data_IF_773782558594
#
_entry.id   IF_773782558594
#
_cell.length_a   1.000
_cell.length_b   1.000
_cell.length_c   1.000
_cell.angle_alpha   90.00
_cell.angle_beta   90.00
_cell.angle_gamma   90.00
#
_symmetry.space_group_name_H-M   'P 1'
#
loop_
_entity.id
_entity.type
_entity.pdbx_description
1 polymer ?
#
# COMPACT_ATOMS: atom_id res chain seq x y z
N UNK A 1 -6.90 -32.33 27.24
CA UNK A 1 -7.92 -31.21 26.63
C UNK A 1 -6.94 -31.69 24.69
N UNK A 2 -7.51 -32.09 23.94
CA UNK A 2 -6.32 -32.30 22.76
C UNK A 2 -6.18 -30.99 21.68
N UNK A 3 -4.84 -30.20 21.81
CA UNK A 3 -4.90 -29.43 20.61
C UNK A 3 -4.88 -30.36 19.24
N UNK A 4 -5.90 -29.89 18.64
CA UNK A 4 -6.39 -30.07 17.10
C UNK A 4 -5.59 -29.27 16.36
N UNK A 5 -4.06 -29.79 15.87
CA UNK A 5 -3.03 -29.58 15.12
C UNK A 5 -3.78 -29.70 13.36
N UNK A 6 -4.43 -28.24 12.78
CA UNK A 6 -4.33 -28.42 11.32
C UNK A 6 -3.05 -28.78 10.77
N UNK A 7 -3.03 -29.17 9.41
CA UNK A 7 -2.05 -29.38 8.69
C UNK A 7 -1.10 -28.65 8.40
N UNK A 8 0.03 -29.18 8.37
CA UNK A 8 1.42 -27.67 9.11
C UNK A 8 1.69 -27.56 10.30
N UNK A 9 0.72 -28.14 11.46
CA UNK A 9 1.32 -27.64 13.12
C UNK A 9 0.68 -26.49 13.43
N UNK A 10 0.36 -25.86 12.75
CA UNK A 10 -0.31 -24.84 12.86
C UNK A 10 -0.94 -24.02 14.61
N UNK A 11 -0.90 -23.12 14.51
CA UNK A 11 -2.30 -22.78 16.18
C UNK A 11 -3.62 -23.20 15.58
N UNK A 12 -4.37 -23.43 16.80
CA UNK A 12 -5.87 -23.10 16.04
C UNK A 12 -6.10 -21.69 16.73
N UNK A 13 -7.29 -20.74 16.13
CA UNK A 13 -7.52 -19.43 15.71
C UNK A 13 -8.81 -19.86 16.79
N UNK A 14 -8.41 -19.08 17.74
CA UNK A 14 -9.49 -19.13 18.46
C UNK A 14 -10.41 -17.12 18.22
N UNK A 15 -11.39 -16.92 19.13
CA UNK A 15 -12.18 -15.61 18.45
C UNK A 15 -11.54 -14.27 19.55
N UNK A 16 -10.49 -14.66 20.65
CA UNK A 16 -9.46 -13.88 21.12
C UNK A 16 -8.33 -13.87 20.18
N UNK A 17 -7.57 -14.51 19.95
CA UNK A 17 -6.26 -14.79 18.72
C UNK A 17 -6.98 -13.56 17.88
N UNK A 18 -7.97 -13.88 16.85
CA UNK A 18 -8.10 -13.12 15.98
C UNK A 18 -8.75 -12.01 16.08
N UNK A 19 -9.35 -11.53 17.22
CA UNK A 19 -9.43 -10.21 18.05
C UNK A 19 -8.04 -9.61 17.75
N UNK A 20 -7.43 -10.04 18.56
CA UNK A 20 -5.74 -9.40 18.59
C UNK A 20 -5.45 -8.76 17.44
N UNK A 21 -5.21 -10.13 16.54
CA UNK A 21 -4.51 -9.60 15.21
C UNK A 21 -5.21 -8.52 14.30
N UNK A 22 -6.18 -8.71 14.37
CA UNK A 22 -7.04 -7.68 13.47
C UNK A 22 -7.17 -6.03 14.16
N UNK A 23 -7.26 -6.50 15.44
CA UNK A 23 -7.67 -5.11 16.15
C UNK A 23 -6.29 -4.53 16.26
N UNK A 24 -5.78 -4.87 17.64
CA UNK A 24 -4.70 -4.39 18.12
C UNK A 24 -3.32 -4.60 17.18
N UNK A 25 -2.80 -6.02 17.03
CA UNK A 25 -2.05 -5.76 16.03
C UNK A 25 -1.88 -4.87 14.35
N UNK A 26 -3.27 -4.74 14.03
CA UNK A 26 -3.28 -4.13 12.63
C UNK A 26 -3.13 -2.14 13.09
N UNK A 27 -3.58 -1.97 14.33
CA UNK A 27 -3.86 -0.63 14.70
C UNK A 27 -2.34 -0.03 15.38
N UNK A 28 -1.78 -1.00 15.73
CA UNK A 28 -0.27 -0.69 15.77
C UNK A 28 0.43 -0.36 14.71
N UNK A 29 0.43 -1.29 13.77
CA UNK A 29 1.64 -1.14 12.68
C UNK A 29 0.87 -0.07 11.47
N UNK A 30 -0.43 0.54 11.64
CA UNK A 30 -0.82 1.08 10.54
C UNK A 30 -2.08 1.91 11.24
N UNK A 31 -2.03 3.23 11.49
CA UNK A 31 -3.68 4.33 11.92
C UNK A 31 -3.93 4.65 10.72
N UNK A 32 -3.61 4.89 9.68
CA UNK A 32 -4.36 5.47 8.53
C UNK A 32 -4.96 4.36 8.09
N UNK A 33 -5.02 3.72 7.85
CA UNK A 33 -5.48 2.12 7.45
C UNK A 33 -6.12 1.48 8.17
N UNK A 34 -5.81 1.79 9.47
CA UNK A 34 -6.78 0.99 10.02
C UNK A 34 -8.57 1.69 10.75
N UNK A 35 -8.31 3.03 9.99
CA UNK A 35 -9.55 3.73 10.44
C UNK A 35 -10.46 3.29 8.95
N UNK A 36 -9.72 3.28 7.66
CA UNK A 36 -10.36 2.54 6.70
C UNK A 36 -10.94 1.64 6.67
N UNK A 37 -10.20 0.39 7.76
CA UNK A 37 -10.59 -0.83 8.14
C UNK A 37 -11.88 -0.71 9.05
N UNK A 38 -12.07 0.18 9.97
CA UNK A 38 -13.21 0.19 10.66
C UNK A 38 -13.95 0.74 10.47
N UNK A 39 -13.91 1.55 9.12
CA UNK A 39 -14.87 1.78 8.60
C UNK A 39 -16.25 1.03 7.26
N UNK A 40 -15.32 -0.32 6.74
CA UNK A 40 -15.89 -1.32 5.92
C UNK A 40 -16.99 -1.87 6.89
N UNK A 41 -17.64 -2.24 5.93
CA UNK A 41 -18.71 -3.73 6.49
C UNK A 41 -18.08 -4.75 7.01
N UNK A 42 -18.77 -5.26 8.19
CA UNK A 42 -18.00 -6.19 8.90
C UNK A 42 -17.22 -7.75 8.09
N UNK A 43 -17.70 -8.09 7.06
CA UNK A 43 -17.55 -9.22 6.52
C UNK A 43 -16.37 -9.34 5.35
N UNK A 44 -16.31 -8.00 4.87
CA UNK A 44 -14.77 -7.29 4.34
C UNK A 44 -13.69 -7.07 5.01
N UNK A 45 -13.88 -7.18 6.71
CA UNK A 45 -12.90 -6.33 7.56
C UNK A 45 -11.90 -7.59 7.71
N UNK A 46 -11.92 -8.98 8.02
CA UNK A 46 -11.41 -10.11 8.12
C UNK A 46 -10.50 -10.20 6.56
N UNK A 47 -10.71 -10.65 5.95
CA UNK A 47 -9.58 -11.06 4.51
C UNK A 47 -9.07 -9.60 3.95
N UNK A 48 -9.62 -8.77 4.05
CA UNK A 48 -8.67 -7.25 4.09
C UNK A 48 -8.00 -6.93 5.22
N UNK A 49 -8.33 -6.86 6.49
CA UNK A 49 -7.13 -6.86 7.37
C UNK A 49 -6.11 -8.01 7.22
N UNK A 50 -6.27 -9.12 6.91
CA UNK A 50 -5.47 -9.72 7.08
C UNK A 50 -4.44 -9.83 5.63
N UNK A 51 -4.87 -9.83 4.98
CA UNK A 51 -4.07 -9.46 3.83
C UNK A 51 -3.09 -7.97 3.69
N UNK A 52 -3.50 -7.26 4.33
CA UNK A 52 -3.11 -6.09 4.88
C UNK A 52 -1.45 -6.30 5.86
N UNK A 53 -2.16 -7.06 6.75
CA UNK A 53 -1.33 -7.50 7.72
C UNK A 53 0.01 -8.26 7.45
N UNK A 54 -0.19 -9.54 6.43
CA UNK A 54 0.28 -10.28 5.69
C UNK A 54 1.45 -9.40 4.76
N UNK A 55 0.64 -8.01 3.74
CA UNK A 55 1.72 -7.74 3.27
C UNK A 55 2.54 -6.70 4.34
N UNK A 56 2.32 -6.22 5.32
CA UNK A 56 3.01 -5.52 6.43
C UNK A 56 3.97 -6.18 6.73
N UNK A 57 3.87 -7.66 7.06
CA UNK A 57 5.09 -8.15 7.14
C UNK A 57 6.18 -8.45 6.02
N UNK A 58 5.28 -8.78 5.31
CA UNK A 58 6.51 -9.17 3.81
C UNK A 58 7.14 -7.77 3.58
N UNK A 59 6.81 -6.37 3.44
CA UNK A 59 7.37 -5.13 3.70
C UNK A 59 8.53 -4.66 4.90
N UNK A 60 7.84 -5.06 5.69
CA UNK A 60 9.01 -5.35 7.25
C UNK A 60 9.91 -6.57 7.10
N UNK A 61 10.08 -7.46 6.29
CA UNK A 61 11.05 -8.63 5.68
C UNK A 61 11.82 -7.83 4.68
N UNK A 62 11.42 -7.19 4.08
CA UNK A 62 11.98 -6.42 2.75
C UNK A 62 12.98 -5.30 3.18
N UNK A 63 12.15 -4.70 4.07
CA UNK A 63 12.67 -2.93 4.36
C UNK A 63 13.80 -3.53 5.44
N UNK A 64 14.20 -4.30 6.38
CA UNK A 64 14.60 -4.64 7.28
C UNK A 64 16.21 -4.46 7.32
N UNK A 65 16.48 -3.61 7.90
CA UNK A 65 18.56 -3.05 7.69
C UNK A 65 18.99 -4.00 8.27
N UNK A 66 19.82 -5.05 8.14
CA UNK A 66 20.25 -6.00 7.81
C UNK A 66 22.11 -5.57 7.45
N UNK A 67 22.99 -5.51 8.12
CA UNK A 67 24.45 -5.41 7.60
C UNK A 67 24.83 -6.60 6.69
N UNK A 68 25.19 -6.02 5.62
CA UNK A 68 25.77 -6.73 4.16
C UNK A 68 25.01 -8.28 3.34
N UNK A 69 23.96 -8.08 3.86
CA UNK A 69 23.07 -8.89 2.48
C UNK A 69 21.83 -8.75 2.25
N UNK A 70 21.20 -8.14 0.85
CA UNK A 70 20.13 -7.71 0.65
C UNK A 70 19.44 -9.48 -0.01
N UNK A 71 20.71 -10.54 -0.57
CA UNK A 71 20.54 -11.69 -0.58
C UNK A 71 19.24 -12.07 0.74
N UNK A 72 19.74 -12.10 1.90
CA UNK A 72 18.85 -12.79 3.03
C UNK A 72 17.77 -12.62 3.52
N UNK A 73 17.45 -11.34 2.64
CA UNK A 73 16.44 -10.42 2.59
C UNK A 73 15.47 -11.42 1.50
N UNK A 74 16.09 -11.20 0.34
CA UNK A 74 15.39 -11.99 -0.84
C UNK A 74 15.17 -13.40 -0.23
N UNK A 75 15.74 -13.71 0.31
CA UNK A 75 15.43 -15.19 0.92
C UNK A 75 14.71 -15.79 1.26
N UNK A 76 14.71 -14.45 2.36
CA UNK A 76 13.28 -14.72 3.69
C UNK A 76 11.77 -14.45 3.13
N UNK A 77 11.95 -13.08 2.32
CA UNK A 77 10.70 -13.10 1.27
C UNK A 77 10.42 -14.09 0.86
N UNK A 78 11.16 -14.56 0.11
CA UNK A 78 10.79 -15.85 -1.06
C UNK A 78 10.25 -17.20 -0.34
N UNK A 79 10.75 -17.27 1.16
CA UNK A 79 10.31 -18.09 1.73
C UNK A 79 8.64 -18.21 2.21
N UNK A 80 8.78 -16.83 2.41
CA UNK A 80 7.65 -16.12 3.25
C UNK A 80 6.27 -16.56 1.83
N UNK A 81 6.85 -15.82 1.02
CA UNK A 81 5.81 -16.29 -0.13
C UNK A 81 5.23 -17.48 -0.24
N UNK A 82 6.60 -18.19 -0.36
CA UNK A 82 6.34 -20.01 0.02
C UNK A 82 5.11 -20.36 0.58
N UNK A 83 5.58 -19.89 1.84
CA UNK A 83 4.28 -19.85 3.09
C UNK A 83 2.83 -19.66 3.03
N UNK A 84 3.30 -18.41 1.59
CA UNK A 84 1.42 -17.49 1.65
C UNK A 84 0.92 -18.66 0.14
N UNK A 85 1.56 -19.11 -0.05
CA UNK A 85 1.10 -19.75 -1.22
C UNK A 85 0.67 -21.47 -0.41
N UNK A 86 1.04 -21.75 0.36
CA UNK A 86 0.95 -22.76 0.98
C UNK A 86 0.47 -24.14 0.72
N UNK A 87 0.57 -25.06 1.69
CA UNK A 87 -0.10 -24.76 3.24
C UNK A 87 1.36 -24.71 3.86
N UNK A 88 1.09 -23.97 4.49
CA UNK A 88 2.34 -23.32 5.91
C UNK A 88 2.72 -24.28 6.45
N UNK A 89 4.06 -24.33 6.64
CA UNK A 89 4.81 -24.52 8.20
C UNK A 89 5.20 -23.98 9.06
N UNK A 90 4.57 -24.75 9.94
CA UNK A 90 4.79 -24.02 11.62
C UNK A 90 6.33 -23.63 11.80
N UNK A 91 7.50 -24.90 11.32
CA UNK A 91 8.74 -24.40 11.55
C UNK A 91 9.26 -23.74 10.92
N UNK A 92 8.72 -23.48 9.85
CA UNK A 92 9.57 -22.80 8.72
C UNK A 92 8.97 -21.38 8.88
N UNK A 93 8.06 -21.09 9.78
CA UNK A 93 7.37 -19.61 10.37
C UNK A 93 7.78 -19.25 11.58
N UNK A 94 8.20 -20.32 12.47
CA UNK A 94 8.90 -19.85 13.46
C UNK A 94 10.38 -19.91 13.51
N UNK A 95 10.93 -20.27 12.15
CA UNK A 95 12.33 -19.90 11.58
C UNK A 95 12.41 -18.59 11.12
N UNK A 96 11.56 -17.50 10.33
CA UNK A 96 11.47 -16.82 10.02
C UNK A 96 11.00 -15.77 10.69
N UNK A 97 10.19 -15.93 12.08
CA UNK A 97 10.13 -15.17 13.46
C UNK A 97 11.28 -15.06 13.86
N UNK A 98 11.80 -15.78 14.22
CA UNK A 98 13.21 -15.99 14.85
C UNK A 98 14.49 -14.72 14.02
N UNK A 99 14.39 -15.40 12.82
CA UNK A 99 15.40 -14.18 12.33
C UNK A 99 14.75 -12.87 12.07
N UNK A 100 13.59 -12.60 12.24
CA UNK A 100 12.89 -11.21 12.20
C UNK A 100 12.87 -10.62 13.28
N UNK A 101 12.80 -11.41 14.72
CA UNK A 101 12.74 -10.48 15.90
C UNK A 101 14.29 -9.93 16.49
N UNK A 102 15.14 -10.88 15.63
CA UNK A 102 17.08 -10.41 16.08
C UNK A 102 17.13 -8.87 15.53
N UNK A 103 16.42 -8.50 14.14
CA UNK A 103 16.34 -7.41 13.71
C UNK A 103 15.47 -6.38 13.38
N UNK A 104 14.10 -6.58 14.66
CA UNK A 104 13.19 -5.69 14.97
C UNK A 104 13.30 -4.83 15.55
N UNK A 105 12.89 -3.71 15.15
CA UNK A 105 13.45 -2.62 15.78
C UNK A 105 12.81 -1.99 16.69
N UNK A 106 11.26 -2.23 16.73
CA UNK A 106 10.28 -1.50 17.26
C UNK A 106 9.11 -2.56 18.03
N UNK A 107 8.47 -2.23 18.60
CA UNK A 107 7.83 -2.97 19.88
C UNK A 107 6.24 -3.80 18.96
N UNK A 108 5.82 -2.55 17.88
CA UNK A 108 4.77 -3.08 16.88
C UNK A 108 5.21 -4.44 16.15
N UNK A 109 6.34 -3.87 15.36
CA UNK A 109 7.01 -4.75 14.48
C UNK A 109 7.23 -6.31 15.37
N UNK A 110 7.81 -5.86 16.71
CA UNK A 110 7.35 -7.33 17.43
C UNK A 110 6.68 -8.05 17.09
N UNK A 111 5.52 -7.13 17.64
CA UNK A 111 4.15 -7.88 17.70
C UNK A 111 3.23 -8.59 16.65
N UNK A 112 3.36 -7.47 15.55
CA UNK A 112 3.92 -8.07 13.88
C UNK A 112 4.46 -9.44 13.73
N UNK A 113 5.87 -9.64 14.07
CA UNK A 113 6.32 -10.92 13.85
C UNK A 113 6.14 -12.19 15.10
N UNK A 114 5.47 -11.41 15.96
CA UNK A 114 4.98 -12.37 17.48
C UNK A 114 3.64 -12.96 16.57
N UNK A 115 2.74 -12.48 15.87
CA UNK A 115 1.42 -12.76 15.56
C UNK A 115 1.48 -13.85 13.90
N UNK A 116 2.35 -14.19 13.24
CA UNK A 116 2.59 -14.51 12.13
C UNK A 116 2.16 -15.80 11.98
N UNK A 117 2.53 -16.82 12.96
CA UNK A 117 1.50 -18.14 13.06
C UNK A 117 0.39 -18.13 13.06
N UNK A 118 -0.11 -17.08 14.39
CA UNK A 118 -1.90 -17.08 14.26
C UNK A 118 -2.32 -16.58 13.13
N UNK A 119 -1.96 -15.68 12.25
CA UNK A 119 -2.29 -14.93 11.19
C UNK A 119 -2.23 -15.69 9.99
N UNK A 120 -0.94 -16.55 9.38
CA UNK A 120 -1.77 -17.71 9.10
C UNK A 120 -2.13 -18.57 9.38
N UNK A 121 -2.81 -19.16 10.66
CA UNK A 121 -3.81 -20.15 10.88
C UNK A 121 -5.00 -19.05 10.60
N UNK A 122 -5.39 -18.28 10.55
CA UNK A 122 -6.63 -17.26 10.42
C UNK A 122 -6.71 -17.24 8.91
N UNK A 123 -5.99 -17.65 8.16
CA UNK A 123 -5.52 -17.26 6.61
C UNK A 123 -5.91 -18.65 5.95
N UNK A 124 -5.47 -19.82 7.03
CA UNK A 124 -6.30 -21.27 6.65
C UNK A 124 -7.45 -21.81 6.97
N UNK A 125 -8.41 -21.06 8.25
CA UNK A 125 -9.30 -20.42 8.26
C UNK A 125 -10.51 -20.55 7.69
N UNK A 126 -9.97 -18.99 6.89
CA UNK A 126 -10.99 -18.14 5.83
C UNK A 126 -11.68 -19.18 4.73
N UNK A 127 -12.87 -19.33 4.14
CA UNK A 127 -13.18 -20.08 3.38
C UNK A 127 -12.40 -19.63 1.62
N UNK A 128 -12.55 -20.33 0.95
CA UNK A 128 -11.86 -21.06 0.03
C UNK A 128 -11.52 -19.70 -1.15
N UNK A 129 -12.90 -18.97 -1.21
CA UNK A 129 -12.68 -18.35 -1.99
C UNK A 129 -11.66 -16.57 -1.92
N UNK A 130 -12.16 -16.52 -0.31
CA UNK A 130 -11.08 -15.35 0.34
C UNK A 130 -9.83 -15.53 0.52
N UNK A 131 -9.51 -16.94 1.01
CA UNK A 131 -8.33 -17.32 1.17
C UNK A 131 -7.12 -17.49 -0.16
N UNK A 132 -7.84 -18.09 -1.29
CA UNK A 132 -7.53 -17.83 -2.78
C UNK A 132 -7.54 -16.13 -3.46
N UNK A 133 -8.25 -15.20 -2.59
CA UNK A 133 -7.99 -14.18 -2.91
C UNK A 133 -6.63 -13.16 -2.25
N UNK A 134 -6.75 -13.56 -0.89
CA UNK A 134 -5.71 -13.23 -0.28
C UNK A 134 -4.50 -13.63 -0.60
N UNK A 135 -4.13 -15.07 -0.79
CA UNK A 135 -2.70 -15.61 -1.38
C UNK A 135 -2.26 -15.22 -2.50
N UNK A 136 -3.42 -14.62 -3.27
CA UNK A 136 -3.22 -14.23 -4.56
C UNK A 136 -3.03 -12.91 -4.68
N UNK A 137 -3.03 -11.62 -3.80
CA UNK A 137 -2.87 -10.41 -3.26
C UNK A 137 -1.56 -10.10 -2.78
N UNK A 138 -0.89 -10.72 -1.79
CA UNK A 138 -0.20 -11.07 -1.13
C UNK A 138 1.36 -11.75 -1.80
N UNK A 139 0.86 -12.42 -2.37
CA UNK A 139 1.90 -13.35 -4.05
C UNK A 139 1.85 -12.46 -4.61
N UNK A 140 1.10 -11.73 -4.84
CA UNK A 140 1.82 -10.53 -6.29
C UNK A 140 2.26 -9.26 -5.63
N UNK A 141 2.34 -8.29 -4.21
CA UNK A 141 2.75 -7.74 -3.41
C UNK A 141 3.88 -8.14 -3.21
N UNK A 142 4.12 -9.52 -2.75
CA UNK A 142 6.01 -9.91 -2.57
C UNK A 142 6.62 -10.18 -3.99
N UNK A 143 6.01 -9.98 -5.17
CA UNK A 143 6.70 -10.05 -6.49
C UNK A 143 7.35 -8.60 -6.68
N UNK A 144 6.38 -7.45 -6.49
CA UNK A 144 6.73 -6.12 -6.07
C UNK A 144 8.08 -5.99 -5.45
N UNK A 145 8.01 -6.38 -3.81
CA UNK A 145 9.07 -6.16 -3.21
C UNK A 145 10.20 -7.23 -3.97
N UNK A 146 10.00 -8.41 -4.25
CA UNK A 146 11.84 -9.02 -4.48
C UNK A 146 12.31 -7.82 -6.29
N UNK A 147 11.23 -7.06 -6.87
CA UNK A 147 11.64 -6.61 -7.96
C UNK A 147 12.32 -5.11 -7.06
N UNK A 148 11.66 -4.79 -6.38
CA UNK A 148 12.79 -3.80 -5.46
C UNK A 148 13.99 -4.41 -4.46
N UNK A 149 14.14 -4.96 -4.18
CA UNK A 149 15.17 -5.88 -3.46
C UNK A 149 16.63 -5.83 -4.51
N UNK A 150 15.94 -6.61 -6.36
CA UNK A 150 16.67 -6.52 -6.66
C UNK A 150 16.89 -5.65 -8.00
N UNK A 151 16.54 -4.39 -7.72
CA UNK A 151 16.97 -3.41 -8.70
C UNK A 151 18.05 -2.79 -7.67
N UNK A 152 17.09 -2.30 -6.55
CA UNK A 152 18.09 -1.09 -5.39
C UNK A 152 19.03 -1.99 -4.56
N UNK A 153 20.16 -1.45 -4.81
CA UNK A 153 21.13 -1.20 -3.38
C UNK A 153 20.87 -1.12 -2.12
N UNK A 154 21.47 -1.70 -1.32
CA UNK A 154 21.13 -2.16 0.13
C UNK A 154 21.39 -0.84 0.33
N UNK A 155 20.77 -0.26 1.56
CA UNK A 155 20.51 1.36 1.73
C UNK A 155 21.98 1.62 1.93
N UNK A 156 22.80 0.50 3.28
CA UNK A 156 23.91 0.64 3.40
C UNK A 156 25.08 0.98 2.50
N UNK A 157 25.18 0.54 1.33
CA UNK A 157 25.86 0.64 0.53
C UNK A 157 26.89 1.16 -0.21
N UNK A 158 25.99 2.92 -0.16
CA UNK A 158 26.28 4.09 -0.72
C UNK A 158 25.98 3.98 -2.35
N UNK A 159 25.09 2.95 -2.48
CA UNK A 159 25.09 3.29 -3.86
C UNK A 159 23.44 3.85 -4.15
N UNK A 160 23.25 4.10 -5.27
CA UNK A 160 22.21 4.66 -6.12
C UNK A 160 21.71 3.70 -6.90
N UNK A 161 20.29 4.06 -7.34
CA UNK A 161 20.04 3.19 -8.87
C UNK A 161 18.79 3.52 -9.19
N UNK A 162 18.22 3.74 -10.26
CA UNK A 162 17.13 4.04 -10.68
C UNK A 162 16.35 2.69 -11.42
N UNK A 163 14.74 3.06 -11.67
CA UNK A 163 14.08 2.22 -12.50
C UNK A 163 14.65 2.54 -13.86
N UNK A 164 14.37 2.14 -15.17
CA UNK A 164 15.16 2.13 -15.95
C UNK A 164 14.07 2.65 -16.94
N UNK A 165 12.53 2.37 -16.96
CA UNK A 165 12.21 2.89 -17.98
C UNK A 165 10.25 3.26 -16.91
N UNK A 166 9.64 4.22 -17.53
CA UNK A 166 8.36 4.58 -16.97
C UNK A 166 7.54 3.21 -17.00
N UNK A 167 7.98 2.00 -17.67
CA UNK A 167 6.74 1.42 -17.28
C UNK A 167 7.59 0.40 -16.45
N UNK A 168 8.72 0.41 -16.63
CA UNK A 168 9.28 -0.31 -15.06
C UNK A 168 8.53 0.56 -13.75
N UNK A 169 8.53 1.54 -14.11
CA UNK A 169 7.56 2.36 -12.36
C UNK A 169 6.24 1.89 -12.46
N UNK A 170 5.34 1.90 -13.62
CA UNK A 170 4.00 1.91 -13.68
C UNK A 170 4.05 -0.10 -13.43
N UNK A 171 4.92 -0.72 -13.59
CA UNK A 171 5.51 -2.51 -13.01
C UNK A 171 4.72 -1.89 -11.89
N UNK A 172 5.92 -1.18 -10.84
CA UNK A 172 6.46 -1.34 -10.29
C UNK A 172 4.61 -1.08 -9.03
N UNK A 173 4.29 -0.16 -9.58
CA UNK A 173 3.41 0.60 -8.93
C UNK A 173 2.02 -0.34 -8.53
N UNK A 174 1.96 -1.05 -10.06
CA UNK A 174 1.21 -2.45 -9.98
C UNK A 174 1.42 -3.33 -8.89
N UNK A 175 2.32 -4.18 -8.91
CA UNK A 175 2.73 -4.83 -7.97
C UNK A 175 2.63 -4.45 -6.74
N UNK A 176 3.04 -3.32 -6.25
CA UNK A 176 3.05 -3.31 -4.84
C UNK A 176 1.84 -2.23 -4.45
N UNK A 177 0.49 -1.76 -5.11
CA UNK A 177 -0.24 -1.27 -4.95
C UNK A 177 -1.51 -1.35 -6.32
N UNK A 178 -1.49 -1.67 -7.23
CA UNK A 178 -2.56 -1.37 -8.20
C UNK A 178 -3.33 -2.85 -8.40
N UNK A 179 -2.49 -3.90 -7.73
CA UNK A 179 -3.50 -5.61 -7.55
C UNK A 179 -3.91 -5.20 -6.53
N UNK A 180 -3.98 -4.56 -5.72
CA UNK A 180 -5.04 -4.37 -4.38
C UNK A 180 -6.05 -3.62 -4.80
N UNK A 181 -6.55 -3.50 -5.90
CA UNK A 181 -7.38 -2.73 -6.03
C UNK A 181 -8.43 -3.89 -6.74
N UNK A 182 -8.12 -4.77 -7.52
CA UNK A 182 -8.48 -5.69 -8.12
C UNK A 182 -8.94 -6.83 -6.99
N UNK A 183 -7.81 -7.13 -5.72
CA UNK A 183 -8.07 -7.78 -4.95
C UNK A 183 -9.68 -7.11 -3.78
N UNK A 184 -9.46 -5.99 -3.31
CA UNK A 184 -10.45 -5.42 -2.97
C UNK A 184 -12.16 -5.17 -3.58
N UNK A 185 -11.85 -5.51 -4.96
CA UNK A 185 -13.06 -5.45 -5.90
C UNK A 185 -13.40 -6.54 -6.03
N UNK A 186 -12.88 -7.76 -6.04
CA UNK A 186 -13.55 -9.37 -6.38
C UNK A 186 -14.01 -9.24 -4.67
N UNK A 187 -13.05 -9.41 -3.58
CA UNK A 187 -13.46 -9.70 -2.17
C UNK A 187 -14.76 -8.20 -1.89
N UNK A 188 -14.91 -6.99 -2.30
CA UNK A 188 -16.17 -6.40 -2.22
C UNK A 188 -17.53 -6.80 -3.16
N UNK A 189 -17.33 -7.28 -4.08
CA UNK A 189 -18.39 -7.88 -4.99
C UNK A 189 -18.55 -9.02 -4.19
N UNK A 190 -17.98 -10.21 -3.93
CA UNK A 190 -18.33 -11.25 -3.25
C UNK A 190 -19.03 -11.26 -1.81
N UNK A 191 -18.61 -10.34 -1.07
CA UNK A 191 -19.61 -10.16 0.25
C UNK A 191 -20.57 -9.23 0.17
N UNK A 192 -20.69 -8.11 -0.73
CA UNK A 192 -21.64 -7.16 -0.49
C UNK A 192 -22.74 -7.33 -1.39
N UNK A 193 -23.92 -7.97 -1.00
CA UNK A 193 -25.37 -8.24 -1.91
C UNK A 193 -25.26 -6.65 -3.19
N UNK A 194 -25.44 -5.94 -2.57
CA UNK A 194 -25.70 -4.29 -3.00
C UNK A 194 -24.89 -4.27 -4.06
N UNK A 195 -23.76 -5.52 -4.84
CA UNK A 195 -23.11 -4.79 -5.56
C UNK A 195 -23.19 -5.49 -6.65
N UNK A 196 -24.03 -6.83 -6.25
CA UNK A 196 -24.60 -7.84 -7.45
C UNK A 196 -24.30 -7.63 -9.03
N UNK A 197 -24.83 -6.39 -9.61
CA UNK A 197 -24.78 -5.99 -10.62
C UNK A 197 -23.58 -5.25 -10.95
N UNK A 198 -22.64 -5.34 -9.92
CA UNK A 198 -21.19 -4.69 -11.20
C UNK A 198 -20.92 -5.30 -11.69
N UNK A 199 -19.80 -4.36 -12.90
CA UNK A 199 -18.73 -4.80 -13.66
C UNK A 199 -17.85 -4.97 -12.87
N UNK A 200 -17.47 -6.61 -12.82
CA UNK A 200 -16.40 -6.54 -12.24
C UNK A 200 -14.89 -6.58 -12.48
N UNK A 201 -15.15 -6.64 -13.57
CA UNK A 201 -13.76 -6.49 -14.81
C UNK A 201 -13.60 -4.61 -14.89
N UNK A 202 -14.44 -3.77 -15.25
CA UNK A 202 -14.29 -2.48 -15.14
C UNK A 202 -13.84 -2.01 -13.67
N UNK A 203 -14.75 -2.18 -13.04
CA UNK A 203 -14.06 -1.92 -11.51
C UNK A 203 -13.26 -1.79 -11.10
N UNK A 204 -12.68 -3.67 -11.35
CA UNK A 204 -10.92 -3.94 -10.78
C UNK A 204 -9.65 -3.17 -11.95
N UNK A 205 -10.08 -2.10 -13.45
CA UNK A 205 -9.23 -2.04 -13.84
C UNK A 205 -9.14 -0.29 -13.20
N UNK A 206 -10.72 -0.02 -13.01
CA UNK A 206 -10.68 1.09 -12.33
C UNK A 206 -9.62 1.31 -10.94
N UNK A 207 -9.98 0.38 -10.19
CA UNK A 207 -9.43 0.03 -8.73
C UNK A 207 -8.02 0.13 -8.82
N UNK A 208 -7.55 -0.98 -10.23
CA UNK A 208 -5.64 -0.78 -10.30
C UNK A 208 -5.52 0.78 -10.35
N UNK A 209 -6.15 1.72 -10.84
CA UNK A 209 -5.65 2.86 -10.91
C UNK A 209 -5.74 3.33 -9.85
N UNK A 210 -6.91 3.11 -9.13
CA UNK A 210 -6.75 4.15 -7.66
C UNK A 210 -5.86 3.45 -7.20
N UNK A 211 -4.99 2.32 -6.79
CA UNK A 211 -4.00 1.89 -6.22
C UNK A 211 -2.53 2.66 -6.76
N UNK A 212 -2.40 2.59 -8.12
CA UNK A 212 -1.52 2.84 -8.83
C UNK A 212 -1.63 4.63 -8.37
N UNK A 213 -2.58 5.06 -8.16
CA UNK A 213 -2.43 6.70 -7.62
C UNK A 213 -2.31 6.84 -6.15
N UNK A 214 -2.57 6.78 -5.70
CA UNK A 214 -1.64 6.08 -4.32
C UNK A 214 -0.50 6.27 -4.28
N UNK A 215 0.06 5.22 -4.55
CA UNK A 215 1.12 4.53 -4.51
C UNK A 215 2.63 5.20 -5.36
N UNK A 216 1.77 6.14 -6.45
CA UNK A 216 2.64 7.48 -7.48
C UNK A 216 2.62 8.69 -6.29
N UNK A 217 1.39 9.07 -5.72
CA UNK A 217 1.65 10.29 -4.63
C UNK A 217 2.47 9.42 -3.38
N UNK A 218 2.58 8.10 -2.99
CA UNK A 218 4.00 8.01 -2.45
C UNK A 218 5.46 8.18 -2.50
N UNK A 219 5.72 7.75 -3.45
CA UNK A 219 6.98 7.81 -4.88
C UNK A 219 7.32 9.38 -4.97
N UNK A 220 6.39 9.71 -5.14
CA UNK A 220 6.37 11.70 -5.29
C UNK A 220 7.12 12.41 -4.20
N UNK A 221 6.15 11.97 -3.22
CA UNK A 221 5.74 12.56 -1.90
C UNK A 221 7.39 12.67 -1.21
N UNK A 222 7.81 11.01 -1.37
CA UNK A 222 9.35 10.23 -0.09
C UNK A 222 10.25 10.27 -1.20
N UNK A 223 10.77 10.90 -2.43
CA UNK A 223 11.77 11.31 -2.86
C UNK A 223 13.23 11.43 -2.14
N UNK A 224 12.83 12.43 -1.01
CA UNK A 224 14.41 12.91 -0.54
C UNK A 224 14.78 11.42 0.43
N UNK A 225 13.61 10.69 0.92
CA UNK A 225 13.76 9.80 1.73
C UNK A 225 14.64 8.93 1.19
N UNK A 226 13.79 8.53 0.04
CA UNK A 226 14.36 7.25 -1.17
C UNK A 226 15.74 7.27 -1.67
N UNK A 227 15.58 8.24 -1.94
CA UNK A 227 17.42 8.36 -2.54
C UNK A 227 18.05 8.21 -1.51
N UNK A 228 18.12 8.82 -0.40
CA UNK A 228 18.93 8.77 0.69
C UNK A 228 18.92 7.37 1.13
N UNK A 229 18.09 6.66 0.94
CA UNK A 229 17.73 5.08 1.07
C UNK A 229 18.46 4.35 -0.32
N UNK A 230 19.51 4.61 -1.03
CA UNK A 230 19.98 4.38 -2.32
C UNK A 230 18.67 4.16 -3.50
N UNK A 231 17.43 4.22 -3.06
CA UNK A 231 16.52 4.09 -4.24
C UNK A 231 15.70 5.21 -5.01
N UNK A 232 15.85 5.28 -6.47
CA UNK A 232 15.44 6.04 -7.35
C UNK A 232 14.35 5.95 -7.86
N UNK A 233 12.49 5.78 -7.80
CA UNK A 233 11.92 5.05 -8.53
C UNK A 233 11.50 5.78 -9.84
N UNK A 234 12.14 7.23 -10.14
CA UNK A 234 11.82 7.71 -11.29
C UNK A 234 12.88 6.91 -12.44
N UNK A 235 12.13 7.38 -13.45
CA UNK A 235 12.69 6.51 -14.62
C UNK A 235 14.07 7.24 -15.25
N UNK A 236 15.33 6.31 -15.33
CA UNK A 236 16.18 6.83 -15.86
C UNK A 236 16.54 7.70 -17.19
N UNK A 237 16.06 6.87 -18.10
CA UNK A 237 15.70 7.84 -19.19
C UNK A 237 15.01 8.70 -19.67
N UNK A 238 13.91 9.23 -18.40
CA UNK A 238 13.47 10.03 -18.54
C UNK A 238 14.15 11.54 -17.75
N UNK A 239 14.87 10.85 -16.87
CA UNK A 239 15.69 11.88 -15.86
C UNK A 239 17.12 12.36 -16.84
N UNK A 240 18.17 11.10 -17.77
CA UNK A 240 18.59 11.86 -18.48
C UNK A 240 18.22 12.72 -19.63
N UNK A 241 17.02 12.48 -20.02
CA UNK A 241 16.50 13.60 -20.99
C UNK A 241 16.49 15.11 -20.76
N UNK A 242 15.92 15.51 -19.27
CA UNK A 242 16.22 16.11 -18.98
C UNK A 242 17.61 16.74 -18.25
N UNK A 243 18.49 15.94 -18.60
CA UNK A 243 20.08 16.11 -18.17
C UNK A 243 20.16 16.23 -17.19
N UNK A 244 19.72 15.26 -16.03
CA UNK A 244 20.16 14.74 -14.83
C UNK A 244 20.06 13.13 -14.81
N UNK A 245 21.25 12.51 -13.97
CA UNK A 245 21.36 11.49 -13.03
C UNK A 245 20.56 11.45 -12.12
N UNK A 246 20.39 9.50 -11.71
CA UNK A 246 19.58 9.43 -10.28
C UNK A 246 20.09 10.37 -9.29
N UNK A 247 21.47 10.50 -9.15
CA UNK A 247 22.37 11.01 -8.02
C UNK A 247 22.02 13.09 -8.06
N UNK A 248 22.13 13.81 -9.23
CA UNK A 248 21.23 14.75 -9.26
C UNK A 248 20.52 15.25 -8.28
N UNK A 249 19.55 14.06 -8.24
CA UNK A 249 18.51 14.62 -7.38
C UNK A 249 18.85 14.99 -5.57
N UNK A 250 19.75 14.27 -5.18
CA UNK A 250 20.11 14.84 -4.09
C UNK A 250 20.52 15.86 -3.83
N UNK A 251 20.74 16.60 -4.80
CA UNK A 251 21.12 18.37 -4.95
C UNK A 251 19.71 18.80 -5.17
N UNK A 252 18.99 19.84 -3.99
CA UNK A 252 17.86 20.55 -4.52
C UNK A 252 18.15 21.63 -5.39
N UNK A 253 19.40 21.96 -5.76
CA UNK A 253 19.36 23.09 -6.65
C UNK A 253 19.11 22.48 -8.12
N UNK A 254 18.78 21.16 -8.10
CA UNK A 254 18.12 20.46 -9.88
C UNK A 254 16.79 20.38 -9.53
N UNK A 255 16.19 20.94 -8.55
CA UNK A 255 14.63 20.92 -8.34
C UNK A 255 14.14 21.73 -9.88
N UNK A 256 14.74 22.67 -10.47
CA UNK A 256 13.92 23.52 -11.49
C UNK A 256 14.08 22.52 -12.62
N UNK A 257 15.24 21.01 -12.97
CA UNK A 257 15.25 20.19 -14.48
C UNK A 257 14.78 19.04 -13.50
N UNK A 258 14.22 18.71 -12.31
CA UNK A 258 13.89 17.45 -11.44
C UNK A 258 12.17 17.52 -11.77
N UNK A 259 11.46 19.19 -12.24
CA UNK A 259 9.76 19.46 -12.38
C UNK A 259 9.90 18.72 -13.73
N UNK A 260 10.60 18.58 -14.70
CA UNK A 260 10.36 18.13 -15.67
C UNK A 260 9.58 16.71 -16.27
N UNK A 261 10.22 15.64 -15.32
CA UNK A 261 10.07 14.54 -15.04
C UNK A 261 9.01 14.38 -13.90
N UNK A 262 9.07 14.95 -12.59
CA UNK A 262 7.84 14.85 -11.88
C UNK A 262 6.74 15.69 -12.15
N UNK A 263 6.90 16.65 -12.40
CA UNK A 263 5.59 17.09 -13.30
C UNK A 263 4.46 15.81 -13.99
N UNK A 264 4.62 15.39 -15.10
CA UNK A 264 4.54 14.40 -15.94
C UNK A 264 4.22 13.35 -14.64
N UNK A 265 4.54 12.88 -13.96
CA UNK A 265 4.34 11.70 -13.27
C UNK A 265 3.35 12.00 -11.66
N UNK A 266 3.11 13.50 -11.55
CA UNK A 266 1.90 14.25 -10.77
C UNK A 266 0.66 13.89 -11.57
N UNK A 267 1.01 14.75 -12.59
CA UNK A 267 -0.40 14.37 -14.26
C UNK A 267 -1.25 13.05 -14.26
N UNK A 268 -0.09 11.85 -14.31
CA UNK A 268 -0.15 10.36 -14.69
C UNK A 268 -1.08 10.42 -12.95
N UNK A 269 -0.44 10.47 -11.74
CA UNK A 269 -1.25 10.07 -10.56
C UNK A 269 -2.89 10.98 -10.63
N UNK A 270 -3.28 12.05 -11.20
CA UNK A 270 -3.99 12.89 -10.84
C UNK A 270 -5.13 11.63 -12.48
N UNK A 271 -4.57 11.90 -13.23
CA UNK A 271 -5.36 10.88 -13.89
C UNK A 271 -6.02 9.74 -13.23
N UNK A 272 -5.08 9.07 -12.90
CA UNK A 272 -5.41 7.32 -11.69
C UNK A 272 -6.78 8.14 -10.80
N UNK A 273 -6.41 9.77 -10.16
CA UNK A 273 -7.16 9.78 -9.38
C UNK A 273 -8.80 9.96 -10.15
N UNK A 274 -8.92 10.33 -11.49
CA UNK A 274 -9.70 10.70 -11.83
C UNK A 274 -10.95 9.25 -12.27
N UNK A 275 -9.90 7.94 -12.50
CA UNK A 275 -10.40 6.60 -12.10
C UNK A 275 -10.85 5.87 -10.97
N UNK A 276 -10.03 6.70 -10.01
CA UNK A 276 -10.25 6.35 -8.48
C UNK A 276 -11.68 7.49 -8.04
N UNK A 277 -12.33 8.21 -8.43
CA UNK A 277 -13.31 9.08 -8.85
C UNK A 277 -14.46 8.12 -9.29
N UNK A 278 -13.93 7.81 -10.59
CA UNK A 278 -15.21 6.72 -11.43
C UNK A 278 -15.75 5.31 -10.03
N UNK A 279 -14.12 4.85 -9.64
CA UNK A 279 -14.27 3.69 -8.94
C UNK A 279 -15.37 4.08 -7.95
N UNK A 280 -15.10 5.00 -6.96
CA UNK A 280 -16.56 5.26 -5.49
C UNK A 280 -17.41 5.74 -6.48
N UNK A 281 -17.69 6.31 -7.67
CA UNK A 281 -18.85 6.92 -7.94
C UNK A 281 -19.71 5.98 -8.20
N UNK A 282 -18.79 4.79 -8.67
CA UNK A 282 -19.84 3.23 -8.56
C UNK A 282 -20.18 2.19 -7.63
N UNK A 283 -19.58 2.84 -6.66
CA UNK A 283 -20.26 2.38 -5.72
C UNK A 283 -21.28 2.50 -5.39
N UNK A 284 -22.47 1.74 -4.52
CA UNK A 284 -24.25 2.09 -4.51
C UNK A 284 -24.36 3.12 -3.42
N UNK A 285 -25.06 4.52 -3.86
CA UNK A 285 -25.03 5.77 -2.44
C UNK A 285 -25.69 5.33 -1.52
N UNK A 286 -26.20 4.40 -1.14
CA UNK A 286 -26.71 3.65 -0.05
C UNK A 286 -25.76 2.82 0.98
N UNK A 287 -24.11 2.16 0.03
CA UNK A 287 -23.34 1.35 0.70
C UNK A 287 -22.04 2.33 1.42
N UNK A 288 -22.95 3.34 2.36
CA UNK A 288 -22.02 4.19 2.84
C UNK A 288 -20.73 4.27 3.31
N UNK A 289 -20.57 2.76 3.77
CA UNK A 289 -19.44 2.55 4.21
C UNK A 289 -18.45 2.44 3.58
N UNK A 290 -18.65 1.55 2.63
CA UNK A 290 -17.72 1.47 1.16
C UNK A 290 -17.15 2.62 0.35
N UNK A 291 -18.16 3.97 0.50
CA UNK A 291 -18.26 5.02 -0.21
C UNK A 291 -16.81 5.58 0.67
N UNK A 292 -17.58 5.44 2.28
CA UNK A 292 -16.49 6.33 3.07
C UNK A 292 -14.91 5.46 2.85
N UNK A 293 -14.67 4.10 3.10
CA UNK A 293 -13.80 3.39 2.68
C UNK A 293 -12.85 3.93 1.32
N UNK A 294 -13.82 3.88 0.54
CA UNK A 294 -12.76 4.44 -0.72
C UNK A 294 -12.34 6.02 -0.81
N UNK A 295 -13.26 6.94 -0.09
CA UNK A 295 -13.31 8.61 -0.08
C UNK A 295 -11.74 9.13 0.53
N UNK A 296 -11.79 8.93 1.58
CA UNK A 296 -10.41 8.84 2.47
C UNK A 296 -9.30 8.87 1.85
N UNK A 297 -9.15 7.47 1.43
CA UNK A 297 -7.69 7.68 0.55
C UNK A 297 -7.79 8.59 -0.38
N UNK A 298 -8.33 8.44 -1.05
CA UNK A 298 -8.68 9.21 -1.98
C UNK A 298 -8.52 11.00 -1.73
N UNK A 299 -9.14 11.60 -1.19
CA UNK A 299 -8.71 12.56 -0.75
C UNK A 299 -8.00 12.97 -0.14
N UNK A 300 -7.24 11.93 0.74
CA UNK A 300 -5.77 11.80 1.20
C UNK A 300 -4.61 12.55 0.54
N UNK A 301 -4.86 11.05 -0.23
CA UNK A 301 -3.71 11.16 -1.50
C UNK A 301 -3.78 12.67 -2.45
N UNK A 302 -4.95 12.99 -3.20
CA UNK A 302 -5.31 14.60 -3.44
C UNK A 302 -4.62 15.75 -2.60
N UNK A 303 -4.63 15.43 -1.40
CA UNK A 303 -4.43 16.70 -0.63
C UNK A 303 -3.00 16.72 -0.22
N UNK A 304 -2.20 15.39 -0.39
CA UNK A 304 -1.01 15.41 -0.03
C UNK A 304 -0.36 15.78 -1.29
N UNK A 305 -0.89 15.83 -2.94
CA UNK A 305 -0.11 15.96 -3.90
C UNK A 305 -0.13 17.86 -4.01
N UNK A 306 -1.73 17.96 -3.57
CA UNK A 306 -1.63 19.48 -3.16
C UNK A 306 -0.71 20.37 -2.64
N UNK A 307 0.00 19.82 -1.25
CA UNK A 307 0.65 20.24 -0.69
C UNK A 307 1.89 20.08 -1.03
N UNK A 308 2.75 18.87 -2.06
CA UNK A 308 3.46 19.10 -2.80
C UNK A 308 3.57 19.69 -3.92
N UNK A 309 3.07 20.18 -4.56
CA UNK A 309 2.57 20.96 -5.75
C UNK A 309 2.98 22.35 -5.06
N UNK A 310 2.43 22.38 -4.02
CA UNK A 310 2.29 24.04 -3.80
C UNK A 310 3.89 24.14 -2.79
N UNK A 311 4.33 23.06 -2.00
CA UNK A 311 5.40 23.15 -1.39
C UNK A 311 6.83 23.81 -2.00
N UNK A 312 6.80 23.27 -3.54
CA UNK A 312 7.69 23.98 -4.40
C UNK A 312 9.20 22.89 -4.30
N UNK A 313 9.37 22.02 -2.86
CA UNK A 313 10.56 22.11 -2.70
C UNK A 313 10.41 20.46 -2.71
N UNK A 314 10.83 19.86 -3.21
CA UNK A 314 10.27 18.38 -3.70
C UNK A 314 11.64 17.23 -3.48
N UNK A 315 12.66 17.63 -3.64
CA UNK A 315 13.65 17.71 -3.13
C UNK A 315 14.34 18.02 -2.18
N UNK A 316 14.04 18.69 -1.11
CA UNK A 316 14.22 19.45 0.13
C UNK A 316 14.35 18.23 1.05
N UNK A 317 15.43 17.30 1.78
CA UNK A 317 15.72 16.77 2.37
C UNK A 317 14.39 16.67 3.94
N UNK A 318 14.83 17.98 4.34
CA UNK A 318 14.37 18.67 5.61
C UNK A 318 12.86 18.98 5.28
N UNK A 319 12.02 18.92 3.96
CA UNK A 319 10.94 19.75 3.94
C UNK A 319 10.07 18.42 4.32
N UNK A 320 8.46 18.21 4.76
CA UNK A 320 7.92 16.98 5.22
C UNK A 320 6.69 17.62 4.87
N UNK A 321 6.27 16.71 3.73
CA UNK A 321 5.33 16.74 3.37
C UNK A 321 4.13 16.07 3.89
N UNK A 322 3.04 16.71 5.08
CA UNK A 322 2.68 15.89 5.89
C UNK A 322 1.43 16.45 5.74
N UNK A 323 -0.17 15.93 5.41
CA UNK A 323 -1.73 16.48 5.65
C UNK A 323 -1.73 16.20 7.39
N UNK A 324 -2.03 18.00 7.67
CA UNK A 324 -2.47 17.93 9.04
C UNK A 324 -3.61 17.01 9.78
N UNK A 325 -3.46 16.61 11.43
CA UNK A 325 -4.11 16.10 11.88
C UNK A 325 -5.81 16.79 11.88
N UNK A 326 -5.59 18.37 11.98
CA UNK A 326 -6.89 18.80 11.86
C UNK A 326 -7.57 18.49 10.49
N UNK A 327 -6.77 18.79 9.21
CA UNK A 327 -7.60 18.40 7.84
C UNK A 327 -8.00 17.34 7.81
N UNK A 328 -7.53 16.55 8.20
CA UNK A 328 -7.70 14.80 8.30
C UNK A 328 -9.35 14.96 9.18
N UNK A 329 -9.40 15.33 10.52
CA UNK A 329 -10.46 15.14 10.99
C UNK A 329 -11.77 16.13 10.25
N UNK A 330 -11.39 17.15 10.13
CA UNK A 330 -12.44 18.00 9.53
C UNK A 330 -13.19 17.57 7.71
N UNK A 331 -11.64 16.99 7.34
CA UNK A 331 -12.37 15.62 6.07
C UNK A 331 -13.50 14.84 6.56
N UNK A 332 -13.13 13.87 7.77
CA UNK A 332 -13.62 12.94 7.92
C UNK A 332 -15.22 13.37 8.48
N UNK A 333 -14.92 14.44 9.26
CA UNK A 333 -16.32 15.13 9.76
C UNK A 333 -17.37 15.86 8.43
N UNK A 334 -16.83 16.16 7.47
CA UNK A 334 -17.16 16.66 5.64
C UNK A 334 -17.77 15.42 5.00
N UNK A 335 -17.24 14.63 5.46
CA UNK A 335 -17.37 13.40 4.41
C UNK A 335 -18.38 12.77 4.86
N UNK A 336 -19.22 12.89 6.03
CA UNK A 336 -20.58 11.84 6.95
C UNK A 336 -21.78 12.51 5.79
N UNK A 337 -22.36 14.14 5.53
CA UNK A 337 -23.14 14.29 4.93
C UNK A 337 -22.69 14.25 3.38
N UNK A 338 -21.45 14.30 3.12
CA UNK A 338 -21.07 14.21 1.51
C UNK A 338 -21.56 12.84 0.66
N UNK A 339 -21.30 11.84 1.75
CA UNK A 339 -21.04 10.59 1.28
C UNK A 339 -22.43 10.23 0.04
N UNK A 340 -23.32 10.89 0.69
CA UNK A 340 -24.52 10.05 -0.06
C UNK A 340 -24.80 10.85 -1.54
N UNK A 341 -24.38 11.81 -1.72
CA UNK A 341 -24.49 12.60 -3.28
C UNK A 341 -23.28 12.94 -4.55
N UNK A 342 -23.17 12.03 -5.10
CA UNK A 342 -22.75 11.46 -6.46
C UNK A 342 -21.93 13.31 -6.78
N UNK A 343 -23.33 14.15 -6.89
CA UNK A 343 -22.67 15.51 -7.15
C UNK A 343 -21.51 16.54 -6.46
N UNK A 344 -21.92 15.95 -5.32
CA UNK A 344 -21.08 16.53 -3.91
C UNK A 344 -20.16 16.01 -4.16
N UNK A 345 -20.24 14.81 -3.79
CA UNK A 345 -18.65 13.99 -3.88
C UNK A 345 -17.45 14.19 -5.26
N UNK A 346 -18.05 14.28 -6.52
CA UNK A 346 -17.28 14.95 -7.83
C UNK A 346 -16.82 16.48 -7.20
N UNK A 347 -17.53 17.55 -7.06
CA UNK A 347 -17.42 18.83 -6.89
C UNK A 347 -16.13 18.98 -5.91
N UNK A 348 -16.22 17.69 -4.65
CA UNK A 348 -15.11 18.04 -3.98
C UNK A 348 -14.16 17.51 -4.45
N UNK A 349 -14.12 16.56 -5.02
CA UNK A 349 -12.31 15.92 -5.71
C UNK A 349 -11.83 16.74 -6.66
N UNK A 350 -12.71 16.80 -7.74
CA UNK A 350 -12.65 18.07 -8.99
C UNK A 350 -12.05 19.08 -8.25
N UNK A 351 -12.61 19.59 -7.09
CA UNK A 351 -11.56 21.24 -6.52
C UNK A 351 -10.58 20.22 -5.64
N UNK A 352 -10.42 19.48 -5.49
CA UNK A 352 -8.93 19.57 -4.82
C UNK A 352 -7.99 18.76 -5.88
N UNK A 353 -8.65 18.42 -7.01
CA UNK A 353 -7.65 17.94 -8.26
C UNK A 353 -7.18 19.35 -8.82
N UNK A 354 -8.06 20.26 -9.02
CA UNK A 354 -7.58 21.40 -9.78
C UNK A 354 -6.82 22.32 -9.09
N UNK A 355 -7.04 22.20 -7.79
CA UNK A 355 -5.88 22.81 -6.87
C UNK A 355 -4.31 22.34 -6.72
N UNK A 356 -4.39 21.16 -7.17
CA UNK A 356 -3.13 20.62 -7.72
C UNK A 356 -2.66 20.94 -9.12
N UNK A 357 -3.74 20.83 -10.15
CA UNK A 357 -3.52 20.97 -11.37
C UNK A 357 -3.31 22.56 -11.51
N UNK A 358 -3.83 23.27 -10.67
CA UNK A 358 -3.48 25.12 -11.39
C UNK A 358 -1.33 25.24 -10.05
N UNK A 359 -1.27 24.35 -9.68
CA UNK A 359 -0.30 24.81 -8.52
C UNK A 359 1.23 24.11 -9.40
N UNK A 360 0.89 23.35 -10.61
CA UNK A 360 1.99 22.60 -11.34
C UNK A 360 2.07 23.42 -12.71
#
# INVERSE_FOLDING_TARGET
MAKTTTSGGLPSIDPSRRNRILQDVLKGVSRSFYLTLRVLPKGLREPIGLAYLLARAADTISDRRRAGSSGARLEDLLTFRAQVAGPADFDVLQGLVSRSMDGASSAQEQALFGSLADAFALLESLDAADREQVRWVVGTLTQGMEMDLNTFPAEDSGGLAALSTGADLDRYTYLVAGCVGEFWTNVTAAHEPSLKKWDVAKMSELGVRFGKALQLTNVLRDIPRDLRGGRCYLPADELAAAGLAAEDLLDPANEGRARQVLIPWMRTALGHFEAAEEYLLGVPRRSVRLRLACLWPLLLGLATLDRLARGGKWLDPDTTTKVSRRWVYRMIALSLPVVFSNHLLRRWISSLRRQVEDAI
#
